data_IF_741245908560
#
_entry.id   IF_741245908560
#
_cell.length_a   1.000
_cell.length_b   1.000
_cell.length_c   1.000
_cell.angle_alpha   90.00
_cell.angle_beta   90.00
_cell.angle_gamma   90.00
#
_symmetry.space_group_name_H-M   'P 1'
#
loop_
_entity.id
_entity.type
_entity.pdbx_description
1 polymer ?
#
# COMPACT_ATOMS: atom_id res chain seq x y z
N UNK A 1 -5.10 11.31 4.18
CA UNK A 1 -4.91 10.50 3.00
C UNK A 1 -4.34 9.15 3.36
N UNK A 2 -4.97 8.11 3.16
CA UNK A 2 -3.80 6.72 3.58
C UNK A 2 -2.36 6.62 3.40
N UNK A 3 -1.79 8.03 2.52
CA UNK A 3 -0.51 7.89 2.30
C UNK A 3 0.26 8.96 2.99
N UNK A 4 0.11 9.93 3.88
CA UNK A 4 0.30 10.85 4.69
C UNK A 4 1.40 9.90 5.75
N UNK A 5 2.19 10.78 6.15
CA UNK A 5 2.91 9.97 7.81
C UNK A 5 2.60 9.04 8.49
N UNK A 6 1.62 9.79 8.58
CA UNK A 6 0.70 8.88 10.16
C UNK A 6 0.13 8.38 9.34
N UNK A 7 -1.09 8.06 8.75
CA UNK A 7 -1.22 6.47 7.99
C UNK A 7 -0.26 5.75 7.36
N UNK A 8 0.97 6.34 6.87
CA UNK A 8 1.86 5.44 6.20
C UNK A 8 2.43 4.85 7.69
N UNK A 9 2.67 4.94 8.53
CA UNK A 9 2.98 4.21 9.81
C UNK A 9 1.98 3.28 10.19
N UNK A 10 0.97 3.86 10.62
CA UNK A 10 -0.13 2.80 10.50
C UNK A 10 -0.17 1.38 9.66
N UNK A 11 -0.15 1.89 8.34
CA UNK A 11 0.08 0.92 7.16
C UNK A 11 1.34 -0.44 7.69
N UNK A 12 2.13 0.59 7.55
CA UNK A 12 3.54 0.00 8.05
C UNK A 12 3.45 -1.14 9.09
N UNK A 13 2.94 -0.70 10.57
CA UNK A 13 3.22 -1.30 11.46
C UNK A 13 1.50 -2.57 11.37
N UNK A 14 0.77 -2.45 10.87
CA UNK A 14 -0.12 -3.52 10.51
C UNK A 14 0.01 -4.21 9.74
N UNK A 15 1.41 -4.36 8.57
CA UNK A 15 2.03 -4.88 7.68
C UNK A 15 2.85 -5.97 8.25
N UNK A 16 3.24 -5.39 9.31
CA UNK A 16 4.68 -5.74 10.09
C UNK A 16 4.32 -6.80 11.13
N UNK A 17 3.36 -6.04 12.29
CA UNK A 17 3.02 -7.27 12.96
C UNK A 17 1.16 -7.41 13.19
N UNK A 18 0.93 -7.25 12.68
CA UNK A 18 -0.74 -7.43 12.50
C UNK A 18 -1.50 -7.27 13.22
N UNK A 19 -2.59 -7.82 13.42
CA UNK A 19 -3.78 -6.52 14.39
C UNK A 19 -3.18 -7.11 15.82
N UNK A 20 -3.38 -5.65 16.49
CA UNK A 20 -2.97 -5.60 17.84
C UNK A 20 -3.21 -7.06 19.07
N UNK A 21 -4.45 -7.27 18.46
CA UNK A 21 -5.56 -8.61 19.61
C UNK A 21 -4.20 -10.10 19.17
N UNK A 22 -3.36 -9.89 18.07
CA UNK A 22 -2.65 -11.38 17.70
C UNK A 22 -1.43 -11.41 17.37
N UNK A 23 -0.37 -11.55 17.11
CA UNK A 23 1.16 -11.85 17.21
C UNK A 23 0.75 -12.48 16.01
N UNK A 24 1.22 -11.65 15.03
CA UNK A 24 1.32 -11.93 13.45
C UNK A 24 2.98 -11.79 12.90
N UNK A 25 3.93 -11.76 14.02
CA UNK A 25 5.19 -11.62 13.36
C UNK A 25 5.67 -12.66 12.09
N UNK A 26 5.23 -14.18 12.16
CA UNK A 26 6.00 -15.05 11.52
C UNK A 26 4.49 -15.20 10.06
N UNK A 27 3.17 -14.59 10.41
CA UNK A 27 2.26 -14.33 9.34
C UNK A 27 2.97 -14.09 8.04
N UNK A 28 2.63 -14.38 6.91
CA UNK A 28 2.46 -13.76 5.60
C UNK A 28 1.51 -12.78 5.70
N UNK A 29 1.41 -11.14 5.76
CA UNK A 29 0.48 -10.29 5.91
C UNK A 29 0.79 -9.78 4.31
N UNK A 30 -0.85 -8.98 3.74
CA UNK A 30 -0.64 -8.02 2.42
C UNK A 30 -1.77 -7.14 2.61
N UNK A 31 -1.08 -6.59 1.85
CA UNK A 31 -1.95 -5.16 1.54
C UNK A 31 -2.18 -4.71 0.44
N UNK A 32 -3.08 -4.35 -0.12
CA UNK A 32 -3.23 -3.80 -1.45
C UNK A 32 -4.32 -2.25 -1.52
N UNK A 33 -3.49 -1.34 -2.11
CA UNK A 33 -3.71 -0.20 -2.38
C UNK A 33 -4.46 0.30 -3.51
N UNK A 34 -6.09 0.66 -3.80
CA UNK A 34 -6.52 1.17 -5.16
C UNK A 34 -6.79 2.29 -4.94
N UNK A 35 -6.05 3.36 -5.91
CA UNK A 35 -6.47 4.39 -6.47
C UNK A 35 -7.23 4.82 -7.96
N UNK A 36 -7.63 5.11 -8.12
CA UNK A 36 -8.34 4.88 -9.93
C UNK A 36 -8.23 3.55 -10.29
N UNK A 37 -7.49 3.50 -11.59
CA UNK A 37 -7.05 2.53 -12.39
C UNK A 37 -6.29 1.77 -11.60
N UNK A 38 -5.51 2.46 -10.94
CA UNK A 38 -4.13 2.51 -9.93
C UNK A 38 -4.20 0.89 -9.17
N UNK A 39 -3.48 0.02 -8.82
CA UNK A 39 -3.12 -1.32 -8.01
C UNK A 39 -1.90 -1.31 -7.10
N UNK A 40 -1.57 -1.61 -6.20
CA UNK A 40 -0.51 -1.46 -6.00
C UNK A 40 -0.94 -2.72 -4.66
N UNK A 41 -0.06 -3.87 -4.97
CA UNK A 41 -0.30 -4.92 -3.34
C UNK A 41 0.93 -4.68 -2.99
N UNK A 42 1.00 -4.87 -1.90
CA UNK A 42 2.25 -4.86 -0.74
C UNK A 42 1.88 -6.64 0.07
N UNK A 43 3.32 -7.29 0.19
CA UNK A 43 3.37 -8.53 0.66
C UNK A 43 4.26 -8.47 1.64
N UNK A 44 4.17 -8.63 2.37
CA UNK A 44 5.23 -9.43 3.70
C UNK A 44 5.23 -10.78 3.33
N UNK A 45 6.78 -10.95 2.93
CA UNK A 45 7.27 -12.71 3.32
C UNK A 45 7.97 -12.59 3.94
N UNK A 46 7.27 -13.79 4.66
CA UNK A 46 7.84 -14.62 6.23
C UNK A 46 8.67 -16.41 5.19
N UNK A 47 10.53 -15.53 6.07
CA UNK A 47 11.17 -17.10 5.40
C UNK A 47 10.93 -18.05 6.99
N UNK A 48 10.94 -19.49 6.42
CA UNK A 48 11.42 -20.41 7.60
C UNK A 48 12.48 -20.29 8.91
N UNK A 49 13.45 -19.05 8.79
CA UNK A 49 14.31 -18.42 9.66
C UNK A 49 13.82 -17.48 10.49
N UNK A 50 12.62 -17.29 10.33
CA UNK A 50 11.99 -16.02 10.74
C UNK A 50 12.23 -14.50 10.48
N UNK A 51 13.18 -14.37 9.28
CA UNK A 51 13.95 -13.36 8.56
C UNK A 51 12.32 -12.73 7.30
N UNK A 52 11.62 -11.40 7.25
CA UNK A 52 10.57 -11.02 6.28
C UNK A 52 11.26 -9.90 5.34
N UNK A 53 10.73 -9.45 4.48
CA UNK A 53 11.02 -8.32 3.75
C UNK A 53 9.63 -8.17 3.22
N UNK A 54 9.17 -7.22 2.54
CA UNK A 54 8.27 -6.57 1.85
C UNK A 54 8.60 -6.42 0.33
N UNK A 55 7.31 -6.98 -0.63
CA UNK A 55 7.32 -6.76 -1.77
C UNK A 55 6.06 -6.12 -2.48
N UNK A 56 6.80 -5.20 -2.98
CA UNK A 56 5.28 -3.84 -3.44
C UNK A 56 5.20 -4.56 -5.13
N UNK A 57 4.13 -4.63 -5.17
CA UNK A 57 4.06 -4.97 -6.54
C UNK A 57 3.12 -3.80 -7.21
N UNK A 58 3.49 -2.88 -8.51
CA UNK A 58 2.96 -2.06 -8.47
C UNK A 58 2.18 -2.29 -10.35
N UNK A 59 0.85 -1.97 -10.41
CA UNK A 59 0.23 -1.84 -11.59
C UNK A 59 0.72 -1.50 -12.94
N UNK A 60 1.23 -0.20 -12.40
CA UNK A 60 1.75 0.84 -13.28
C UNK A 60 2.45 2.16 -12.79
N UNK A 61 3.89 1.85 -12.75
CA UNK A 61 5.35 2.30 -12.50
C UNK A 61 5.35 3.50 -13.40
N UNK A 62 5.11 3.44 -14.28
CA UNK A 62 5.43 4.66 -15.12
C UNK A 62 3.61 5.38 -15.55
N UNK A 63 3.10 6.80 -15.86
CA UNK A 63 1.98 7.09 -16.75
C UNK A 63 2.33 7.26 -17.63
N UNK A 64 3.81 6.84 -18.36
CA UNK A 64 3.69 7.91 -19.81
C UNK A 64 4.24 6.77 -21.14
N UNK A 65 4.21 5.51 -19.99
CA UNK A 65 4.40 4.26 -21.37
C UNK A 65 3.38 3.23 -21.60
N UNK A 66 3.08 3.60 -23.26
CA UNK A 66 1.88 2.33 -23.26
C UNK A 66 1.98 0.68 -23.35
N UNK A 67 3.01 0.64 -22.64
CA UNK A 67 3.69 -0.69 -22.21
C UNK A 67 3.03 -0.96 -20.47
N UNK A 68 1.95 -1.62 -20.72
CA UNK A 68 1.52 -2.64 -19.16
C UNK A 68 2.67 -3.13 -19.06
N UNK A 69 3.53 -2.36 -17.62
CA UNK A 69 4.74 -3.13 -16.68
C UNK A 69 4.28 -2.99 -15.74
N UNK A 70 3.91 -4.05 -14.94
CA UNK A 70 4.13 -4.02 -13.56
C UNK A 70 5.47 -3.94 -12.93
N UNK A 71 5.64 -3.25 -11.87
CA UNK A 71 6.83 -3.22 -10.98
C UNK A 71 6.83 -4.20 -9.56
N UNK A 72 7.75 -4.67 -9.78
CA UNK A 72 8.26 -5.19 -8.00
C UNK A 72 9.41 -4.85 -7.62
N UNK A 73 9.03 -3.94 -6.46
CA UNK A 73 9.85 -3.68 -5.50
C UNK A 73 10.20 -4.24 -4.41
N UNK A 74 11.27 -5.00 -3.70
CA UNK A 74 11.54 -5.48 -2.56
C UNK A 74 12.48 -4.31 -1.63
N UNK A 75 11.63 -4.44 -0.26
CA UNK A 75 11.80 -3.65 0.77
C UNK A 75 12.54 -4.67 2.13
N UNK A 76 13.79 -4.47 2.00
CA UNK A 76 14.19 -5.55 3.13
C UNK A 76 13.88 -5.62 4.54
N UNK A 77 13.23 -4.74 5.39
CA UNK A 77 13.12 -4.41 6.50
C UNK A 77 11.50 -3.21 6.08
N UNK A 78 11.37 -2.84 7.99
CA UNK A 78 9.94 -1.75 7.67
C UNK A 78 10.16 -0.60 7.31
N UNK A 79 11.71 0.09 7.88
CA UNK A 79 11.82 1.41 7.26
C UNK A 79 11.75 1.48 6.03
N UNK A 80 12.77 0.95 5.26
CA UNK A 80 12.55 0.56 3.18
C UNK A 80 11.42 0.51 2.82
N UNK A 81 10.48 -0.20 3.18
CA UNK A 81 9.11 -0.41 3.18
C UNK A 81 8.40 1.40 3.74
N UNK A 82 8.46 1.51 4.48
CA UNK A 82 7.97 3.57 5.15
C UNK A 82 8.41 4.38 4.15
N UNK A 83 9.59 4.31 4.08
CA UNK A 83 10.61 5.27 2.85
C UNK A 83 10.40 4.78 1.81
N UNK A 84 10.09 4.27 1.20
CA UNK A 84 9.37 3.59 -0.35
C UNK A 84 8.02 3.86 -0.51
N UNK A 85 6.78 4.04 0.14
CA UNK A 85 5.56 4.06 0.50
C UNK A 85 6.11 6.04 0.91
N UNK A 86 6.51 6.61 1.29
CA UNK A 86 7.02 7.89 1.56
C UNK A 86 7.52 8.70 0.02
N UNK A 87 7.95 7.97 -0.73
CA UNK A 87 8.55 8.47 -1.97
C UNK A 87 7.41 7.78 -2.92
N UNK A 88 6.52 7.34 -2.78
CA UNK A 88 5.60 6.84 -3.76
C UNK A 88 4.92 7.88 -3.70
N UNK A 89 4.13 8.09 -2.40
CA UNK A 89 3.01 9.41 -1.90
C UNK A 89 3.43 10.61 -2.44
N UNK A 90 4.78 10.84 -2.45
CA UNK A 90 5.31 12.40 -3.01
C UNK A 90 5.42 11.93 -4.55
N UNK A 91 5.52 11.28 -5.74
CA UNK A 91 6.12 11.03 -6.62
C UNK A 91 4.99 10.65 -7.39
N UNK A 92 3.79 10.07 -6.87
CA UNK A 92 2.94 9.47 -7.93
C UNK A 92 1.94 10.46 -8.00
N UNK A 93 1.55 11.16 -6.69
CA UNK A 93 0.41 11.81 -6.75
C UNK A 93 0.27 13.34 -6.72
N UNK A 94 0.33 13.72 -8.15
CA UNK A 94 -0.30 15.10 -8.75
C UNK A 94 -0.71 16.22 -8.10
N UNK A 95 -0.92 17.20 -8.71
CA UNK A 95 -1.60 18.57 -7.91
C UNK A 95 -3.17 17.86 -8.25
N UNK A 96 -3.21 17.38 -9.73
CA UNK A 96 -4.51 16.75 -9.93
C UNK A 96 -5.13 15.34 -9.22
N UNK A 97 -4.04 14.73 -8.57
CA UNK A 97 -4.83 13.33 -7.62
C UNK A 97 -5.11 14.13 -6.08
N UNK A 98 -4.32 15.01 -6.01
CA UNK A 98 -4.98 15.75 -4.61
C UNK A 98 -6.10 16.32 -4.56
N UNK A 99 -6.54 17.03 -5.61
CA UNK A 99 -7.58 17.97 -6.14
C UNK A 99 -8.93 16.84 -6.60
N UNK A 100 -8.57 15.82 -7.01
CA UNK A 100 -9.52 14.97 -7.14
C UNK A 100 -10.41 14.09 -5.41
N UNK A 101 -9.09 14.19 -4.65
CA UNK A 101 -9.57 13.53 -3.56
C UNK A 101 -10.24 14.44 -2.91
N UNK A 102 -10.08 15.56 -2.46
CA UNK A 102 -10.27 16.66 -1.94
C UNK A 102 -11.89 17.44 -2.21
N UNK A 103 -12.31 17.28 -3.43
CA UNK A 103 -13.54 17.39 -4.02
C UNK A 103 -14.35 16.10 -4.39
N UNK A 104 -13.66 15.42 -3.35
CA UNK A 104 -15.22 13.66 -3.93
C UNK A 104 -15.23 13.25 -2.21
N UNK A 105 -16.42 14.02 -1.30
CA UNK A 105 -16.90 13.55 -0.33
C UNK A 105 -17.10 12.03 0.00
N UNK A 106 -16.25 11.18 0.73
CA UNK A 106 -16.65 9.59 0.87
C UNK A 106 -17.68 9.34 1.18
N UNK A 107 -18.39 8.58 0.69
CA UNK A 107 -19.64 7.73 0.55
C UNK A 107 -19.15 6.18 0.91
N UNK A 108 -20.36 6.25 2.07
CA UNK A 108 -19.89 4.74 2.77
C UNK A 108 -20.66 3.54 2.03
N UNK A 109 -21.78 3.81 0.81
CA UNK A 109 -22.54 2.98 0.17
C UNK A 109 -21.45 2.78 -0.57
N UNK A 110 -20.64 3.14 -1.40
CA UNK A 110 -19.88 2.93 -2.11
C UNK A 110 -18.51 2.68 -2.10
N UNK A 111 -18.15 2.00 -0.81
CA UNK A 111 -16.61 2.02 -0.16
C UNK A 111 -15.94 0.93 -0.76
N UNK A 112 -16.53 0.07 -1.55
CA UNK A 112 -16.18 -1.17 -2.09
C UNK A 112 -15.44 -0.71 -3.36
N UNK A 113 -15.71 0.66 -3.69
CA UNK A 113 -15.92 0.97 -5.73
C UNK A 113 -15.39 2.19 -5.24
N UNK A 114 -14.95 3.23 -4.19
CA UNK A 114 -14.53 4.26 -3.91
C UNK A 114 -13.23 4.57 -4.61
N UNK A 115 -12.79 5.02 -5.79
CA UNK A 115 -11.72 5.32 -6.18
C UNK A 115 -11.10 6.67 -5.91
N UNK A 116 -11.78 7.36 -5.06
CA UNK A 116 -11.20 8.73 -4.08
C UNK A 116 -10.47 8.78 -3.02
N UNK A 117 -9.99 7.40 -2.60
CA UNK A 117 -9.47 7.36 -1.47
C UNK A 117 -8.33 6.14 -1.82
N UNK A 118 -6.89 6.20 -1.49
CA UNK A 118 -6.00 5.02 -1.11
C UNK A 118 -7.13 4.47 0.26
N UNK A 119 -7.72 3.31 -0.81
CA UNK A 119 -7.93 2.12 0.36
C UNK A 119 -7.21 1.20 0.21
N UNK A 120 -7.00 1.12 2.06
CA UNK A 120 -5.91 -0.13 1.87
C UNK A 120 -6.76 -1.11 3.02
N UNK A 121 -6.66 -2.56 2.22
CA UNK A 121 -6.96 -3.55 2.70
C UNK A 121 -5.75 -4.37 3.17
N UNK A 122 -5.67 -5.22 4.90
CA UNK A 122 -4.91 -5.50 5.11
C UNK A 122 -5.26 -7.15 5.49
N UNK A 123 -4.73 -8.12 5.49
CA UNK A 123 -4.89 -9.90 5.62
C UNK A 123 -3.68 -10.37 5.90
N UNK A 124 -4.38 -11.29 7.02
CA UNK A 124 -3.41 -12.28 6.89
C UNK A 124 -3.86 -13.84 5.66
N UNK A 125 -3.20 -14.03 5.72
CA UNK A 125 -2.97 -15.69 5.08
C UNK A 125 -3.01 -16.47 5.82
N UNK A 126 -4.31 -17.52 6.33
CA UNK A 126 -4.26 -18.80 7.05
C UNK A 126 -3.03 -20.17 6.96
#
# INVERSE_FOLDING_TARGET
>A
NILDSKHIGALVDMLHKGDEKKDHELTKLAATLFFREHVISILKVVNADGTAWFDIVDSLPHRDSDALRASRTRCKDRDALETTLKWYACSKFGETDRNYIDNNLWDEVMCDFDPRVYQGFVWAAE
#
